data_IF_856594403588
#
_entry.id   IF_856594403588
#
_cell.length_a   1.000
_cell.length_b   1.000
_cell.length_c   1.000
_cell.angle_alpha   90.00
_cell.angle_beta   90.00
_cell.angle_gamma   90.00
#
_symmetry.space_group_name_H-M   'P 1'
#
loop_
_entity.id
_entity.type
_entity.pdbx_description
1 polymer ?
#
# COMPACT_ATOMS: atom_id res chain seq x y z
N UNK A 1 6.14 6.96 33.01
CA UNK A 1 5.39 8.21 32.50
C UNK A 1 5.38 8.04 30.69
N UNK A 2 4.59 7.15 30.28
CA UNK A 2 5.08 7.68 28.91
C UNK A 2 3.38 8.35 27.90
N UNK A 3 4.21 9.48 27.94
CA UNK A 3 3.55 10.38 27.08
C UNK A 3 4.35 10.25 25.54
N UNK A 4 4.38 9.20 24.80
CA UNK A 4 4.48 9.00 23.48
C UNK A 4 3.49 9.53 22.90
N UNK A 5 3.93 10.31 22.09
CA UNK A 5 3.03 11.42 21.17
C UNK A 5 2.09 9.91 20.19
N UNK A 6 1.41 9.22 20.31
CA UNK A 6 0.30 8.63 19.64
C UNK A 6 -0.13 9.96 18.89
N UNK A 7 -0.77 9.62 17.72
CA UNK A 7 -1.90 10.33 17.13
C UNK A 7 -2.99 10.77 18.29
N UNK A 8 -3.14 12.01 18.65
CA UNK A 8 -4.01 12.71 19.26
C UNK A 8 -4.93 12.30 19.24
N UNK A 9 -5.90 11.13 20.78
CA UNK A 9 -7.03 10.81 20.32
C UNK A 9 -7.99 11.49 19.67
N UNK A 10 -8.41 12.71 19.67
CA UNK A 10 -8.68 13.92 18.86
C UNK A 10 -8.56 13.59 17.37
N UNK A 11 -7.09 13.78 17.00
CA UNK A 11 -7.02 13.50 15.60
C UNK A 11 -7.02 12.43 14.77
N UNK A 12 -7.40 10.58 16.00
CA UNK A 12 -7.16 9.52 15.45
C UNK A 12 -8.89 9.31 15.47
N UNK A 13 -9.96 9.87 15.69
CA UNK A 13 -11.21 9.73 15.91
C UNK A 13 -11.57 11.01 14.59
N UNK A 14 -10.68 12.40 14.15
CA UNK A 14 -11.37 13.07 12.86
C UNK A 14 -10.86 12.55 11.98
N UNK A 15 -9.70 11.38 12.02
CA UNK A 15 -9.33 10.53 11.12
C UNK A 15 -10.38 9.84 10.66
N UNK A 16 -10.86 8.91 11.78
CA UNK A 16 -11.90 7.51 11.35
C UNK A 16 -13.50 8.36 10.86
N UNK A 17 -13.66 9.59 11.35
CA UNK A 17 -14.46 9.92 10.52
C UNK A 17 -14.70 10.80 9.74
N UNK A 18 -13.49 11.49 9.33
CA UNK A 18 -13.60 11.65 7.87
C UNK A 18 -13.15 10.78 7.02
N UNK A 19 -12.99 9.58 7.27
CA UNK A 19 -12.74 8.37 6.24
C UNK A 19 -13.63 8.01 6.15
N UNK A 20 -14.95 7.62 7.06
CA UNK A 20 -16.10 7.23 7.59
C UNK A 20 -17.40 8.06 6.08
N UNK A 21 -16.91 9.18 6.31
CA UNK A 21 -17.70 10.04 5.49
C UNK A 21 -16.93 10.05 3.97
N UNK A 22 -15.62 10.07 3.78
CA UNK A 22 -15.46 10.01 2.46
C UNK A 22 -15.97 8.58 1.90
N UNK A 23 -15.97 7.36 2.60
CA UNK A 23 -15.98 6.39 2.02
C UNK A 23 -17.74 6.36 1.67
N UNK A 24 -18.67 7.02 2.40
CA UNK A 24 -19.99 7.34 2.49
C UNK A 24 -20.67 8.08 0.94
N UNK A 25 -19.83 8.98 0.75
CA UNK A 25 -19.92 10.04 -0.10
C UNK A 25 -19.41 9.88 -1.25
N UNK A 26 -18.20 8.71 -1.94
CA UNK A 26 -18.14 7.83 -2.87
C UNK A 26 -18.91 6.80 -2.98
N UNK A 27 -19.39 5.86 -1.93
CA UNK A 27 -20.67 5.39 -2.19
C UNK A 27 -22.28 6.53 -2.64
N UNK A 28 -22.25 7.58 -2.38
CA UNK A 28 -23.41 8.23 -2.99
C UNK A 28 -22.67 8.85 -4.47
N UNK A 29 -21.87 9.60 -4.54
CA UNK A 29 -21.70 10.20 -6.06
C UNK A 29 -21.26 9.48 -7.30
N UNK A 30 -19.98 8.24 -6.82
CA UNK A 30 -19.74 7.33 -7.76
C UNK A 30 -20.75 6.39 -8.38
N UNK A 31 -20.99 6.55 -9.79
CA UNK A 31 -21.58 5.62 -11.15
C UNK A 31 -21.39 3.85 -10.01
N UNK A 32 -22.31 3.50 -10.54
CA UNK A 32 -22.09 1.67 -10.27
C UNK A 32 -21.24 0.72 -11.37
N UNK A 33 -21.31 2.13 -12.39
CA UNK A 33 -19.96 1.29 -13.71
C UNK A 33 -18.42 2.02 -13.33
N UNK A 34 -18.17 2.61 -11.78
CA UNK A 34 -16.91 3.38 -11.69
C UNK A 34 -16.23 2.35 -10.42
N UNK A 35 -14.80 1.82 -11.36
CA UNK A 35 -14.40 1.15 -10.12
C UNK A 35 -13.63 2.42 -9.52
N UNK A 36 -13.57 1.92 -7.94
CA UNK A 36 -12.71 3.22 -7.00
C UNK A 36 -12.14 2.05 -6.27
N UNK A 37 -10.66 1.87 -6.18
CA UNK A 37 -9.61 1.47 -5.51
C UNK A 37 -9.27 2.30 -4.30
N UNK A 38 -9.28 1.83 -3.03
CA UNK A 38 -8.47 2.22 -2.03
C UNK A 38 -7.21 1.71 -1.37
N UNK A 39 -6.57 2.25 -1.82
CA UNK A 39 -5.07 2.18 -2.05
C UNK A 39 -4.66 2.85 -0.57
N UNK A 40 -4.43 1.59 0.22
CA UNK A 40 -3.60 1.56 1.62
C UNK A 40 -2.30 2.50 1.30
N UNK A 41 -1.54 2.79 2.46
CA UNK A 41 -0.13 4.10 2.46
C UNK A 41 0.79 2.86 2.74
N UNK A 42 1.94 2.90 1.79
CA UNK A 42 2.97 1.77 2.12
C UNK A 42 3.44 2.10 3.22
N UNK A 43 4.45 1.02 3.12
CA UNK A 43 5.29 1.17 4.98
C UNK A 43 6.74 1.96 4.94
N UNK A 44 5.95 2.82 6.02
CA UNK A 44 7.27 3.52 6.26
C UNK A 44 8.05 3.21 6.92
N UNK A 45 9.20 3.33 7.32
CA UNK A 45 10.07 3.89 8.48
C UNK A 45 11.76 2.98 8.36
N UNK A 46 12.40 3.39 9.36
CA UNK A 46 13.75 3.43 9.54
C UNK A 46 14.44 1.81 9.34
N UNK A 47 15.08 1.90 7.83
CA UNK A 47 16.35 0.92 7.94
C UNK A 47 17.17 1.19 8.37
N UNK A 48 18.60 0.86 8.58
CA UNK A 48 19.47 1.55 9.26
C UNK A 48 20.00 2.81 7.91
N UNK A 49 20.31 4.11 8.40
CA UNK A 49 20.95 5.08 7.62
C UNK A 49 19.54 6.02 6.75
N UNK A 50 18.36 5.75 7.00
CA UNK A 50 17.42 5.93 6.69
C UNK A 50 16.98 6.98 7.76
N UNK A 51 16.40 8.59 7.84
CA UNK A 51 15.98 9.57 7.64
C UNK A 51 15.46 10.14 7.95
N UNK A 52 13.68 10.07 8.80
CA UNK A 52 12.43 10.94 8.49
C UNK A 52 12.81 12.29 8.29
N UNK A 53 12.42 12.73 7.24
CA UNK A 53 12.98 14.38 7.21
C UNK A 53 11.81 15.48 8.23
N UNK A 54 10.53 14.67 8.93
CA UNK A 54 10.06 15.05 10.29
C UNK A 54 9.86 13.78 11.57
N UNK A 55 10.88 13.53 12.28
CA UNK A 55 10.69 12.87 13.15
C UNK A 55 9.39 12.32 13.92
N UNK A 56 8.46 11.81 13.46
CA UNK A 56 7.40 11.75 13.97
C UNK A 56 7.48 10.39 14.99
N UNK A 57 7.08 10.58 16.23
CA UNK A 57 7.08 9.54 17.13
C UNK A 57 5.98 8.71 16.82
N UNK A 58 5.96 7.19 16.96
CA UNK A 58 5.38 5.93 16.27
C UNK A 58 4.85 6.03 15.16
N UNK A 59 5.15 6.39 13.81
CA UNK A 59 4.53 6.79 12.40
C UNK A 59 3.93 5.75 11.39
N UNK A 60 5.10 4.39 12.39
CA UNK A 60 5.07 3.13 12.03
C UNK A 60 3.77 2.38 12.27
N UNK A 61 3.72 2.75 13.52
CA UNK A 61 2.18 2.17 14.35
C UNK A 61 1.03 2.99 14.03
N UNK A 62 0.70 4.12 13.68
CA UNK A 62 -0.02 5.22 13.38
C UNK A 62 -0.42 5.48 11.79
N UNK A 63 0.44 4.47 10.89
CA UNK A 63 0.53 3.48 9.82
C UNK A 63 -0.35 2.61 9.61
N UNK A 64 0.07 1.78 10.44
CA UNK A 64 -0.34 0.57 10.32
C UNK A 64 -1.98 0.41 11.32
N UNK A 65 -2.07 1.09 11.97
CA UNK A 65 -3.58 1.73 12.56
C UNK A 65 -4.81 2.35 11.61
N UNK A 66 -3.76 3.56 11.02
CA UNK A 66 -4.78 4.18 10.27
C UNK A 66 -4.72 3.16 9.18
N UNK A 67 -3.96 2.75 8.09
CA UNK A 67 -4.42 1.63 7.37
C UNK A 67 -5.48 0.08 7.93
N UNK A 68 -5.60 -0.47 8.78
CA UNK A 68 -6.47 -0.97 9.41
C UNK A 68 -7.75 -0.24 9.71
N UNK A 69 -7.74 0.82 10.09
CA UNK A 69 -9.57 1.46 9.94
C UNK A 69 -9.89 1.82 8.22
N UNK A 70 -8.88 2.43 7.79
CA UNK A 70 -9.22 2.49 6.39
C UNK A 70 -9.89 1.18 5.78
N UNK A 71 -9.15 0.33 5.80
CA UNK A 71 -9.85 -1.13 4.77
C UNK A 71 -10.52 -1.78 5.72
N UNK A 72 -10.88 -1.41 7.21
CA UNK A 72 -12.04 -2.02 7.86
C UNK A 72 -13.51 -0.93 6.79
N UNK A 73 -13.44 0.55 6.99
CA UNK A 73 -14.17 1.16 6.60
C UNK A 73 -14.51 0.87 4.88
N UNK A 74 -13.36 0.78 4.46
CA UNK A 74 -13.77 0.21 3.08
C UNK A 74 -14.34 -0.70 2.57
N UNK A 75 -14.48 -1.90 3.36
CA UNK A 75 -15.03 -3.27 3.43
C UNK A 75 -16.79 -2.97 4.09
N UNK A 76 -16.97 -2.20 4.48
CA UNK A 76 -18.31 -1.95 5.15
C UNK A 76 -18.31 -1.23 4.36
N UNK A 77 -18.32 -0.27 3.95
CA UNK A 77 -19.15 0.45 2.08
C UNK A 77 -19.10 0.00 0.57
N UNK A 78 -18.32 -1.49 1.02
CA UNK A 78 -18.28 -2.43 -0.43
C UNK A 78 -17.12 -1.82 -1.44
N UNK A 79 -16.23 -1.06 -1.14
CA UNK A 79 -15.02 -0.63 -1.55
C UNK A 79 -13.90 -1.50 -1.93
N UNK A 80 -13.61 -2.04 -3.09
CA UNK A 80 -12.47 -2.35 -3.32
C UNK A 80 -10.87 -2.01 -2.55
N UNK A 81 -10.50 -2.67 -2.59
CA UNK A 81 -8.75 -2.39 -1.58
C UNK A 81 -7.84 -3.15 -1.82
N UNK A 82 -6.48 -2.13 -1.71
CA UNK A 82 -5.47 -2.80 -2.13
C UNK A 82 -4.52 -2.08 -1.46
N UNK A 83 -4.03 -3.80 -0.62
CA UNK A 83 -2.84 -3.46 0.72
C UNK A 83 -1.71 -3.30 0.37
N UNK A 84 -0.95 -2.01 -0.25
CA UNK A 84 0.22 -1.49 -0.46
C UNK A 84 1.40 -1.84 0.57
N UNK A 85 0.95 -1.75 1.95
CA UNK A 85 1.66 -1.89 3.07
C UNK A 85 1.99 -3.59 3.17
N UNK A 86 1.20 -4.61 2.85
CA UNK A 86 1.14 -5.86 2.50
C UNK A 86 2.68 -6.25 1.80
N UNK A 87 2.01 -5.84 0.43
CA UNK A 87 3.12 -6.12 -0.33
C UNK A 87 4.12 -5.51 -0.60
N UNK A 88 4.55 -4.82 0.36
CA UNK A 88 6.13 -3.31 0.21
C UNK A 88 6.87 -3.45 1.52
N UNK A 89 5.83 -4.12 2.17
CA UNK A 89 6.26 -3.94 3.93
C UNK A 89 8.38 -4.65 4.26
N UNK A 90 8.29 -5.78 3.49
CA UNK A 90 9.81 -6.02 3.61
C UNK A 90 11.04 -5.74 1.98
N UNK A 91 9.97 -4.82 1.34
CA UNK A 91 11.13 -4.27 0.52
C UNK A 91 12.12 -3.15 0.68
N UNK A 92 12.74 -3.65 1.84
CA UNK A 92 14.04 -2.37 2.29
C UNK A 92 14.74 -1.79 1.21
N UNK A 93 15.05 -2.30 0.13
CA UNK A 93 15.84 -2.14 -1.32
C UNK A 93 15.03 -1.03 -1.99
N UNK A 94 14.22 -0.97 -1.72
CA UNK A 94 13.11 -0.35 -2.51
C UNK A 94 12.47 0.94 -1.99
N UNK A 95 12.95 1.20 -0.76
CA UNK A 95 12.85 2.65 0.36
C UNK A 95 14.07 3.60 -0.70
N UNK A 96 13.60 5.28 -0.20
CA UNK A 96 14.61 6.39 -0.56
C UNK A 96 15.08 6.33 0.79
N UNK A 97 16.16 7.41 0.87
CA UNK A 97 16.53 7.77 2.32
C UNK A 97 15.76 8.30 3.13
N UNK A 98 15.30 9.13 2.88
CA UNK A 98 13.56 9.49 3.25
C UNK A 98 12.61 8.84 4.44
N UNK A 99 12.91 7.82 4.42
CA UNK A 99 12.26 7.01 4.95
C UNK A 99 11.04 6.43 4.80
N UNK A 100 10.11 7.19 3.93
CA UNK A 100 8.85 7.68 3.23
C UNK A 100 8.84 7.41 1.50
N UNK A 101 9.56 7.88 0.57
CA UNK A 101 9.26 7.33 -0.32
C UNK A 101 9.60 6.17 -0.79
N UNK A 102 8.97 4.93 -2.22
CA UNK A 102 9.20 4.20 -2.86
C UNK A 102 10.24 4.37 -3.56
N UNK A 103 11.19 3.78 -4.06
CA UNK A 103 11.68 3.86 -5.78
C UNK A 103 10.69 3.86 -6.44
N UNK A 104 11.40 3.65 -7.94
CA UNK A 104 11.02 3.33 -9.22
C UNK A 104 10.47 1.57 -9.57
N UNK A 105 11.75 0.92 -8.85
CA UNK A 105 11.41 -0.19 -8.28
C UNK A 105 9.82 -0.60 -7.80
N UNK A 106 9.95 -0.41 -6.49
CA UNK A 106 8.37 -0.29 -5.79
C UNK A 106 6.97 0.19 -6.77
N UNK A 107 7.61 1.10 -7.09
CA UNK A 107 6.50 1.95 -8.39
C UNK A 107 6.04 1.35 -9.40
N UNK A 108 6.52 0.16 -10.28
CA UNK A 108 6.46 -0.37 -10.94
C UNK A 108 6.02 -1.95 -10.45
N UNK A 109 6.57 -2.41 -9.31
CA UNK A 109 5.21 -3.72 -8.27
C UNK A 109 4.25 -2.98 -8.11
N UNK A 110 4.18 -2.20 -7.61
CA UNK A 110 2.42 -1.59 -7.46
C UNK A 110 1.67 -1.07 -8.68
N UNK A 111 2.12 -0.74 -9.51
CA UNK A 111 1.54 -0.89 -10.77
C UNK A 111 1.22 -2.15 -11.57
N UNK A 112 1.66 -2.91 -11.30
CA UNK A 112 1.53 -4.31 -11.68
C UNK A 112 0.67 -4.82 -10.91
N UNK A 113 0.59 -4.59 -9.49
CA UNK A 113 -0.97 -5.57 -8.72
C UNK A 113 -2.10 -4.31 -8.68
N UNK A 114 -1.97 -3.38 -9.12
CA UNK A 114 -2.95 -1.90 -9.67
C UNK A 114 -3.47 -3.08 -11.17
N UNK A 115 -2.92 -3.12 -12.13
CA UNK A 115 -3.04 -3.51 -13.19
C UNK A 115 -4.02 -5.38 -13.30
N UNK A 116 -3.28 -5.92 -12.39
CA UNK A 116 -3.86 -7.16 -12.32
C UNK A 116 -4.94 -6.75 -11.17
N UNK A 117 -5.41 -6.02 -10.44
CA UNK A 117 -6.91 -6.26 -9.33
C UNK A 117 -7.63 -5.40 -10.42
N UNK A 118 -7.67 -4.46 -11.32
CA UNK A 118 -7.94 -3.55 -12.47
C UNK A 118 -8.55 -4.68 -13.29
N UNK A 119 -7.63 -5.72 -14.14
CA UNK A 119 -7.99 -6.69 -14.91
C UNK A 119 -9.46 -7.84 -14.36
N UNK A 120 -8.71 -8.12 -12.88
CA UNK A 120 -9.86 -8.62 -12.40
C UNK A 120 -11.28 -8.23 -12.18
N UNK A 121 -11.03 -6.87 -11.59
CA UNK A 121 -12.37 -6.06 -11.72
C UNK A 121 -13.17 -5.86 -12.96
N UNK A 122 -12.86 -5.93 -13.94
CA UNK A 122 -13.30 -5.94 -15.10
C UNK A 122 -13.76 -6.39 -15.96
N UNK A 123 -13.17 -8.44 -15.39
CA UNK A 123 -13.26 -9.31 -16.16
C UNK A 123 -12.45 -9.83 -17.39
N UNK A 124 -11.07 -9.12 -17.30
CA UNK A 124 -10.22 -9.04 -18.14
C UNK A 124 -9.26 -10.23 -18.23
N UNK A 125 -9.81 -11.73 -19.02
CA UNK A 125 -8.69 -12.42 -18.72
C UNK A 125 -7.43 -12.25 -19.20
N UNK A 126 -6.66 -12.13 -18.08
CA UNK A 126 -5.02 -12.19 -18.82
C UNK A 126 -5.06 -13.67 -19.20
N UNK A 127 -4.45 -13.61 -20.78
CA UNK A 127 -3.74 -14.99 -21.01
C UNK A 127 -2.93 -15.49 -19.99
N UNK A 128 -2.65 -16.12 -19.15
CA UNK A 128 -1.64 -16.81 -18.80
C UNK A 128 -0.58 -17.15 -19.55
N UNK A 129 0.39 -16.73 -20.47
CA UNK A 129 1.40 -17.11 -20.82
C UNK A 129 2.42 -17.71 -19.86
N UNK A 130 1.96 -19.14 -20.16
CA UNK A 130 2.31 -20.75 -19.19
C UNK A 130 3.84 -20.37 -20.09
N UNK A 131 4.91 -19.30 -19.08
CA UNK A 131 6.29 -19.48 -19.47
C UNK A 131 7.04 -21.35 -19.07
N UNK A 132 6.30 -21.98 -20.48
CA UNK A 132 7.18 -23.22 -20.46
C UNK A 132 8.83 -22.68 -20.21
N UNK A 133 9.41 -23.54 -18.92
CA UNK A 133 10.80 -23.23 -18.29
C UNK A 133 11.21 -24.75 -19.41
N UNK A 134 11.77 -24.20 -20.72
CA UNK A 134 12.44 -24.57 -21.53
C UNK A 134 13.83 -24.75 -20.92
N UNK A 135 14.01 -25.78 -19.84
CA UNK A 135 15.80 -26.04 -19.27
C UNK A 135 16.74 -26.47 -20.05
N UNK A 136 18.00 -26.38 -19.60
CA UNK A 136 19.47 -26.33 -20.65
C UNK A 136 19.56 -25.03 -21.28
N UNK A 137 20.86 -24.20 -21.40
CA UNK A 137 22.07 -25.17 -21.04
C UNK A 137 22.86 -23.53 -20.23
N UNK A 138 24.37 -23.01 -19.71
CA UNK A 138 24.70 -24.18 -19.08
C UNK A 138 25.06 -23.04 -17.77
N UNK A 139 26.31 -23.97 -17.12
CA UNK A 139 26.94 -23.35 -16.27
C UNK A 139 27.66 -21.92 -16.62
N UNK A 140 28.22 -20.68 -16.46
CA UNK A 140 29.20 -20.16 -16.37
C UNK A 140 29.28 -18.78 -15.17
N UNK A 141 29.95 -19.21 -14.43
CA UNK A 141 30.38 -18.56 -13.12
C UNK A 141 30.97 -17.22 -13.20
N UNK A 142 31.41 -16.60 -11.75
CA UNK A 142 32.01 -15.57 -11.49
C UNK A 142 32.30 -13.96 -11.86
N UNK A 143 32.53 -12.82 -11.15
CA UNK A 143 32.54 -11.80 -11.06
C UNK A 143 31.52 -10.52 -11.44
N UNK A 144 31.02 -9.71 -10.99
CA UNK A 144 31.27 -9.26 -9.20
C UNK A 144 30.45 -9.04 -8.32
#
# INVERSE_FOLDING_TARGET
>A
MIAGIMMSNQSLQMYKTNMDHLCFRLTEVLSPKCLFICNMSMSVGFKAGEVLEYPIPNVRWDIIEGNFYRTTLAYLHQLDVTDLHFHLCFKLRSRVKDATHSNQLAHRKYTCILMAHIDYAWGVQQEQQEVEAVGSETERGQHW
#
